data_IF_318477094234
#
_entry.id   IF_318477094234
#
_cell.length_a   1.000
_cell.length_b   1.000
_cell.length_c   1.000
_cell.angle_alpha   90.00
_cell.angle_beta   90.00
_cell.angle_gamma   90.00
#
_symmetry.space_group_name_H-M   'P 1'
#
loop_
_entity.id
_entity.type
_entity.pdbx_description
1 polymer ?
#
# COMPACT_ATOMS: atom_id res chain seq x y z
N UNK A 1 -22.54 -12.86 8.03
CA UNK A 1 -22.61 -12.55 9.51
C UNK A 1 -21.96 -10.82 9.10
N UNK A 2 -22.34 -10.05 10.11
CA UNK A 2 -22.34 -9.23 9.96
C UNK A 2 -20.88 -8.47 10.52
N UNK A 3 -19.59 -8.41 10.04
CA UNK A 3 -18.46 -7.99 10.49
C UNK A 3 -18.47 -6.04 10.41
N UNK A 4 -17.79 -5.94 11.52
CA UNK A 4 -17.74 -4.70 12.27
C UNK A 4 -16.62 -3.92 11.88
N UNK A 5 -16.52 -3.33 10.60
CA UNK A 5 -15.50 -2.38 10.26
C UNK A 5 -15.35 -1.42 11.26
N UNK A 6 -14.34 -1.63 12.33
CA UNK A 6 -14.08 -0.19 12.85
C UNK A 6 -13.16 0.86 12.01
N UNK A 7 -13.83 2.10 11.36
CA UNK A 7 -13.10 3.04 10.98
C UNK A 7 -12.44 3.56 11.96
N UNK A 8 -11.10 3.17 12.23
CA UNK A 8 -10.27 4.28 12.25
C UNK A 8 -9.60 5.49 11.47
N UNK A 9 -10.04 6.85 11.46
CA UNK A 9 -9.53 7.86 10.71
C UNK A 9 -8.45 8.29 11.52
N UNK A 10 -6.91 8.16 11.37
CA UNK A 10 -6.01 9.35 12.18
C UNK A 10 -5.89 10.34 11.28
N UNK A 11 -6.47 11.26 11.66
CA UNK A 11 -6.19 12.70 11.50
C UNK A 11 -5.02 12.81 12.83
N UNK A 12 -3.66 13.11 12.15
CA UNK A 12 -2.14 13.56 12.53
C UNK A 12 -2.22 14.66 12.10
N UNK A 13 -2.92 16.12 12.87
CA UNK A 13 -2.12 17.26 12.37
C UNK A 13 -0.75 17.11 13.20
N UNK A 14 0.16 17.65 12.28
CA UNK A 14 1.93 17.38 13.01
C UNK A 14 2.04 19.29 12.69
N UNK A 15 2.22 20.11 13.75
CA UNK A 15 2.54 21.23 13.26
C UNK A 15 4.16 21.32 13.65
N UNK A 16 4.30 21.65 12.31
CA UNK A 16 6.10 21.48 11.94
C UNK A 16 6.56 23.27 12.89
N UNK A 17 7.38 22.70 13.89
CA UNK A 17 8.24 24.38 13.98
C UNK A 17 10.03 24.34 13.10
N UNK A 18 9.72 25.33 12.18
CA UNK A 18 10.68 25.50 11.73
C UNK A 18 12.17 25.96 12.39
N UNK A 19 13.04 24.99 12.67
CA UNK A 19 14.36 25.52 13.13
C UNK A 19 15.44 25.48 11.77
N UNK A 20 16.04 26.24 11.59
CA UNK A 20 16.57 26.88 10.32
C UNK A 20 18.32 26.83 11.11
N UNK A 21 18.73 25.82 10.44
CA UNK A 21 20.14 25.28 10.47
C UNK A 21 20.99 25.40 9.11
N UNK A 22 22.26 26.00 9.20
CA UNK A 22 23.21 26.77 8.25
C UNK A 22 23.48 25.00 7.10
N UNK A 23 23.58 25.14 5.90
CA UNK A 23 23.77 24.17 5.13
C UNK A 23 25.68 23.87 5.30
N UNK A 24 26.02 22.76 6.04
CA UNK A 24 26.83 22.39 6.03
C UNK A 24 26.78 20.95 4.69
N UNK A 25 27.76 21.11 3.71
CA UNK A 25 27.78 20.51 2.62
C UNK A 25 28.41 19.26 2.47
N UNK A 26 27.75 18.29 3.06
CA UNK A 26 27.75 16.66 3.56
C UNK A 26 27.02 16.16 2.16
N UNK A 27 28.80 15.52 1.47
CA UNK A 27 27.79 14.83 -0.12
C UNK A 27 27.31 13.80 0.31
N UNK A 28 25.77 13.50 0.01
CA UNK A 28 24.32 13.05 0.20
C UNK A 28 25.14 11.79 -0.73
N UNK A 29 25.17 10.59 0.29
CA UNK A 29 25.16 9.16 0.43
C UNK A 29 24.16 8.98 -0.38
N UNK A 30 25.34 8.63 -2.16
CA UNK A 30 23.81 8.04 -3.23
C UNK A 30 23.12 6.66 -2.29
N UNK A 31 22.05 6.94 -1.90
CA UNK A 31 21.21 6.18 -1.69
C UNK A 31 21.22 4.19 -2.91
N UNK A 32 21.15 3.48 -1.63
CA UNK A 32 21.20 2.24 -2.68
C UNK A 32 20.24 1.75 -3.50
N UNK A 33 20.36 1.52 -4.84
CA UNK A 33 19.02 1.24 -5.68
C UNK A 33 17.79 0.44 -4.82
N UNK A 34 18.69 -0.80 -3.98
CA UNK A 34 17.51 -1.85 -4.04
C UNK A 34 16.18 -0.98 -2.70
N UNK A 35 17.02 -0.41 -2.15
CA UNK A 35 16.46 0.65 -1.14
C UNK A 35 15.70 2.14 -2.01
N UNK A 36 16.14 2.27 -3.17
CA UNK A 36 15.23 3.30 -3.33
C UNK A 36 13.93 2.93 -4.45
N UNK A 37 14.07 1.38 -4.98
CA UNK A 37 13.02 0.64 -5.49
C UNK A 37 11.87 0.05 -3.90
N UNK A 38 12.46 -0.42 -3.03
CA UNK A 38 11.66 -0.78 -1.90
C UNK A 38 10.89 0.67 -1.45
N UNK A 39 11.62 1.73 -1.27
CA UNK A 39 10.91 3.03 -0.97
C UNK A 39 9.79 3.81 -1.88
N UNK A 40 9.86 3.31 -3.10
CA UNK A 40 8.91 3.82 -4.45
C UNK A 40 7.92 2.45 -4.12
N UNK A 41 7.79 1.46 -3.61
CA UNK A 41 6.79 0.55 -3.44
C UNK A 41 5.59 1.01 -2.13
N UNK A 42 5.85 1.90 -1.44
CA UNK A 42 5.27 2.88 -0.68
C UNK A 42 5.03 4.10 -0.33
N UNK A 43 5.81 4.68 -1.46
CA UNK A 43 6.03 5.87 -1.94
C UNK A 43 4.96 6.84 -1.77
N UNK A 44 3.64 6.40 -2.57
CA UNK A 44 2.36 6.83 -2.07
C UNK A 44 1.72 7.52 -0.58
N UNK A 45 1.85 6.10 -0.16
CA UNK A 45 1.31 6.10 1.27
C UNK A 45 2.65 7.14 2.23
N UNK A 46 3.47 7.18 1.87
CA UNK A 46 4.56 7.67 2.63
C UNK A 46 4.28 9.42 2.52
N UNK A 47 3.99 9.87 1.32
CA UNK A 47 3.47 11.07 1.17
C UNK A 47 2.40 11.37 1.63
N UNK A 48 1.33 10.46 1.32
CA UNK A 48 -0.25 10.25 1.89
C UNK A 48 0.20 11.41 3.45
N UNK A 49 0.98 10.20 4.36
CA UNK A 49 1.52 10.67 5.55
C UNK A 49 2.09 11.57 6.16
N UNK A 50 2.35 12.65 4.98
CA UNK A 50 3.38 13.95 4.76
C UNK A 50 5.03 13.42 5.58
N UNK A 51 5.29 12.27 4.78
CA UNK A 51 6.75 11.89 5.36
C UNK A 51 7.88 11.93 4.03
N UNK A 52 8.88 11.50 4.21
CA UNK A 52 9.88 11.80 3.22
C UNK A 52 10.60 10.28 2.94
N UNK A 53 9.48 10.09 1.39
CA UNK A 53 9.79 9.00 0.55
C UNK A 53 10.96 8.47 -0.06
N UNK A 54 11.98 9.35 0.25
CA UNK A 54 13.43 8.93 0.72
C UNK A 54 13.76 8.47 1.66
N UNK A 55 13.55 7.92 2.37
CA UNK A 55 13.90 7.42 4.04
C UNK A 55 13.32 6.00 3.92
N UNK A 56 14.24 4.95 4.13
CA UNK A 56 13.05 3.88 4.58
C UNK A 56 12.81 4.10 5.77
N UNK A 57 11.29 3.69 5.19
CA UNK A 57 9.85 3.66 6.28
C UNK A 57 9.45 5.07 6.10
N UNK A 58 9.95 6.06 5.24
CA UNK A 58 9.15 6.85 5.11
C UNK A 58 10.23 8.30 6.62
N UNK A 59 11.22 8.12 7.52
CA UNK A 59 11.63 8.75 8.52
C UNK A 59 12.45 8.26 9.19
N UNK A 60 13.29 8.52 10.07
CA UNK A 60 14.82 8.02 10.77
C UNK A 60 14.44 7.69 11.81
N UNK A 61 15.16 6.50 11.85
CA UNK A 61 14.83 5.41 13.15
C UNK A 61 15.70 6.47 14.33
N UNK A 62 14.59 7.27 14.77
CA UNK A 62 15.06 8.14 16.12
C UNK A 62 14.08 7.21 17.53
N UNK A 63 14.66 7.69 18.91
CA UNK A 63 13.50 7.30 19.85
C UNK A 63 12.13 7.56 19.37
N UNK A 64 12.02 9.18 19.01
CA UNK A 64 10.86 9.71 19.14
C UNK A 64 9.94 8.97 17.71
N UNK A 65 10.57 8.74 16.76
CA UNK A 65 9.99 8.14 15.57
C UNK A 65 9.84 6.41 15.59
N UNK A 66 10.66 5.49 16.75
CA UNK A 66 10.26 4.24 17.68
C UNK A 66 8.94 4.51 18.03
N UNK A 67 9.14 5.63 19.09
CA UNK A 67 7.52 5.28 19.96
C UNK A 67 6.06 5.55 18.38
N UNK A 68 6.54 6.45 17.72
CA UNK A 68 5.35 6.81 16.67
C UNK A 68 4.74 5.47 16.38
N UNK A 69 5.89 4.81 15.60
CA UNK A 69 6.08 3.60 14.60
C UNK A 69 5.18 2.29 15.58
N UNK A 70 5.79 2.15 16.87
CA UNK A 70 4.99 1.26 17.74
C UNK A 70 3.71 1.53 18.13
N UNK A 71 2.99 2.71 18.30
CA UNK A 71 1.74 2.77 18.53
C UNK A 71 0.86 2.99 17.15
N UNK A 72 1.56 3.18 15.77
CA UNK A 72 0.94 2.78 14.82
C UNK A 72 0.62 1.36 14.57
N UNK A 73 1.63 0.48 15.03
CA UNK A 73 1.57 -0.41 14.38
C UNK A 73 0.79 -1.89 15.15
N UNK A 74 0.91 -1.06 16.44
CA UNK A 74 -0.09 -1.35 17.71
C UNK A 74 -1.57 -1.49 17.22
N UNK A 75 -1.65 -0.06 16.99
CA UNK A 75 -3.16 0.21 16.71
C UNK A 75 -3.75 -0.16 15.55
N UNK A 76 -2.71 -0.49 14.36
CA UNK A 76 -3.20 -0.34 12.76
C UNK A 76 -3.20 -2.18 12.78
N UNK A 77 -2.14 -2.79 13.47
CA UNK A 77 -1.94 -4.19 12.91
C UNK A 77 -1.74 -4.95 13.74
N UNK A 78 -1.81 -4.46 15.32
CA UNK A 78 -1.81 -5.39 16.62
C UNK A 78 -0.39 -5.88 16.80
N UNK A 79 0.76 -5.19 16.04
CA UNK A 79 2.23 -5.75 16.48
C UNK A 79 2.37 -4.86 16.99
N UNK A 80 2.96 -5.75 17.97
CA UNK A 80 3.76 -5.16 19.67
C UNK A 80 5.33 -5.92 19.89
N UNK A 81 5.70 -6.53 19.02
CA UNK A 81 7.20 -7.51 18.88
C UNK A 81 7.08 -8.06 17.71
N UNK A 82 8.33 -8.41 17.74
CA UNK A 82 8.94 -9.17 16.65
C UNK A 82 8.62 -10.44 16.23
N UNK A 83 7.56 -11.24 16.30
CA UNK A 83 7.16 -12.52 16.54
C UNK A 83 5.48 -12.12 15.72
N UNK A 84 4.89 -10.65 15.95
CA UNK A 84 3.82 -10.43 15.45
C UNK A 84 4.19 -9.47 14.14
N UNK A 85 5.06 -9.24 14.17
CA UNK A 85 5.63 -8.18 12.98
C UNK A 85 6.14 -9.19 11.82
N UNK A 86 7.02 -9.84 12.28
CA UNK A 86 7.09 -11.42 10.98
C UNK A 86 6.11 -11.89 10.52
N UNK A 87 5.10 -12.15 11.08
CA UNK A 87 4.17 -13.07 11.10
C UNK A 87 3.12 -12.21 10.38
N UNK A 88 3.19 -10.86 10.78
CA UNK A 88 1.97 -10.38 9.88
C UNK A 88 2.75 -10.12 8.36
N UNK A 89 3.99 -9.39 8.41
CA UNK A 89 4.31 -9.56 6.97
C UNK A 89 4.48 -10.83 6.55
N UNK A 90 4.79 -11.81 7.06
CA UNK A 90 4.54 -13.24 6.02
C UNK A 90 3.42 -13.46 5.92
N UNK A 91 2.24 -12.96 6.24
CA UNK A 91 0.76 -13.18 6.04
C UNK A 91 0.37 -12.35 4.92
N UNK A 92 1.33 -11.16 4.72
CA UNK A 92 0.70 -10.31 4.02
C UNK A 92 1.79 -10.95 2.22
N UNK A 93 2.93 -11.50 2.38
CA UNK A 93 3.30 -11.89 1.58
C UNK A 93 2.95 -13.44 0.90
N UNK A 94 1.96 -14.25 1.63
CA UNK A 94 1.25 -15.29 1.25
C UNK A 94 0.15 -15.35 0.83
N UNK A 95 -0.76 -14.76 1.82
CA UNK A 95 -2.44 -14.95 1.88
C UNK A 95 -2.89 -13.31 1.50
N UNK A 96 -2.62 -12.78 2.53
CA UNK A 96 -3.02 -11.53 2.79
C UNK A 96 -4.32 -11.21 2.63
N UNK A 97 -5.22 -9.74 1.90
CA UNK A 97 -6.29 -9.85 1.42
C UNK A 97 -6.80 -10.35 -0.01
N UNK A 98 -5.46 -10.62 -1.05
CA UNK A 98 -5.74 -10.80 -1.74
C UNK A 98 -6.72 -12.44 -2.24
N UNK A 99 -6.65 -13.09 -0.95
CA UNK A 99 -6.12 -14.38 -1.17
C UNK A 99 -8.69 -14.55 -1.05
N UNK A 100 -9.07 -13.82 -0.17
CA UNK A 100 -10.17 -12.82 0.66
C UNK A 100 -11.01 -13.18 -0.99
N UNK A 101 -10.11 -11.73 -1.65
CA UNK A 101 -10.41 -11.22 -2.86
C UNK A 101 -10.42 -12.12 -3.77
N UNK A 102 -10.00 -12.69 -4.35
CA UNK A 102 -9.90 -14.01 -5.43
C UNK A 102 -10.55 -15.30 -5.48
N UNK A 103 -11.60 -15.10 -4.10
CA UNK A 103 -12.67 -16.18 -3.57
C UNK A 103 -13.32 -15.91 -4.20
N UNK A 104 -13.85 -13.99 -3.67
CA UNK A 104 -15.13 -13.74 -4.84
C UNK A 104 -15.05 -13.52 -5.69
N UNK A 105 -13.97 -12.75 -6.46
CA UNK A 105 -14.13 -12.98 -7.94
C UNK A 105 -14.03 -14.24 -8.51
N UNK A 106 -14.01 -15.71 -7.88
CA UNK A 106 -14.04 -16.64 -8.84
C UNK A 106 -15.69 -16.83 -8.80
N UNK A 107 -16.17 -16.48 -7.68
CA UNK A 107 -17.60 -16.50 -7.21
C UNK A 107 -18.38 -15.69 -8.13
N UNK A 108 -17.77 -14.60 -8.47
CA UNK A 108 -18.78 -13.44 -9.60
C UNK A 108 -18.55 -14.05 -10.80
N UNK A 109 -17.24 -14.35 -11.52
CA UNK A 109 -16.58 -15.09 -12.62
C UNK A 109 -17.60 -16.43 -12.80
N UNK A 110 -17.71 -17.01 -12.01
CA UNK A 110 -18.67 -18.39 -12.30
C UNK A 110 -20.29 -18.14 -12.10
N UNK A 111 -20.59 -17.17 -11.64
CA UNK A 111 -22.10 -16.43 -11.65
C UNK A 111 -22.76 -15.19 -12.24
N UNK A 112 -22.31 -14.96 -13.14
CA UNK A 112 -21.73 -13.81 -14.12
C UNK A 112 -22.77 -13.23 -14.29
N UNK A 113 -23.90 -13.96 -14.60
CA UNK A 113 -25.11 -13.64 -15.29
C UNK A 113 -26.15 -13.37 -14.34
N UNK A 114 -26.45 -14.10 -12.84
CA UNK A 114 -27.21 -13.61 -11.95
C UNK A 114 -26.44 -12.13 -11.14
N UNK A 115 -25.15 -11.93 -11.30
CA UNK A 115 -24.75 -11.00 -10.57
C UNK A 115 -25.05 -9.79 -11.76
N UNK A 116 -25.13 -9.30 -12.88
CA UNK A 116 -25.37 -8.64 -14.38
C UNK A 116 -27.23 -8.47 -13.82
N UNK A 117 -27.88 -9.61 -13.47
CA UNK A 117 -29.30 -9.16 -13.43
C UNK A 117 -29.56 -8.77 -12.31
N UNK A 118 -29.12 -8.98 -10.82
CA UNK A 118 -29.22 -7.92 -9.98
C UNK A 118 -28.53 -6.84 -9.59
N UNK A 119 -27.72 -6.11 -10.52
CA UNK A 119 -27.12 -4.89 -10.80
C UNK A 119 -28.18 -4.04 -12.10
N UNK A 120 -29.00 -5.08 -12.57
CA UNK A 120 -30.00 -4.55 -13.97
C UNK A 120 -31.32 -4.09 -13.24
N UNK A 121 -31.50 -4.89 -12.09
CA UNK A 121 -32.75 -4.41 -10.59
C UNK A 121 -32.59 -3.20 -9.92
N UNK A 122 -30.93 -2.98 -9.80
CA UNK A 122 -30.17 -1.80 -8.27
C UNK A 122 -30.34 -0.85 -9.75
N UNK A 123 -29.88 -0.67 -10.75
CA UNK A 123 -29.86 0.56 -11.58
C UNK A 123 -31.53 0.81 -12.17
N UNK A 124 -32.73 0.00 -12.17
CA UNK A 124 -33.71 0.10 -12.63
C UNK A 124 -34.19 0.65 -11.21
N UNK A 125 -33.85 0.83 -10.05
CA UNK A 125 -34.51 1.49 -9.25
C UNK A 125 -33.97 3.23 -9.18
N UNK A 126 -34.31 4.01 -8.77
CA UNK A 126 -34.76 5.33 -8.64
C UNK A 126 -33.92 5.84 -7.24
N UNK A 127 -33.41 5.21 -6.40
CA UNK A 127 -32.75 5.48 -5.09
C UNK A 127 -32.28 4.29 -4.88
N UNK A 128 -30.74 4.11 -5.27
CA UNK A 128 -29.86 3.08 -4.97
C UNK A 128 -29.54 3.40 -3.48
N UNK A 129 -29.52 2.34 -3.06
CA UNK A 129 -28.71 2.29 -1.23
C UNK A 129 -27.26 2.71 -1.58
N UNK A 130 -26.27 3.41 -0.45
CA UNK A 130 -24.96 3.13 -0.33
C UNK A 130 -24.26 1.96 -0.56
N UNK A 131 -25.19 0.46 0.26
CA UNK A 131 -24.65 -0.38 0.02
C UNK A 131 -25.04 -1.48 -1.07
N UNK A 132 -25.97 -1.03 -1.93
CA UNK A 132 -25.99 -1.51 -3.51
C UNK A 132 -25.17 -0.90 -4.40
N UNK A 133 -24.97 0.45 -4.02
CA UNK A 133 -23.59 1.35 -4.87
C UNK A 133 -22.23 0.47 -4.71
N UNK A 134 -21.69 0.19 -3.29
CA UNK A 134 -20.63 -0.39 -2.74
C UNK A 134 -20.38 -1.68 -3.66
N UNK A 135 -21.89 -2.39 -3.89
CA UNK A 135 -22.08 -3.65 -4.21
C UNK A 135 -21.79 -3.91 -5.64
N UNK A 136 -22.30 -2.82 -6.77
CA UNK A 136 -21.95 -2.49 -7.72
C UNK A 136 -20.32 -1.79 -7.94
N UNK A 137 -19.88 -1.22 -7.64
CA UNK A 137 -18.21 -1.01 -6.87
C UNK A 137 -17.62 -2.30 -7.10
N UNK A 138 -17.95 -2.79 -6.43
CA UNK A 138 -17.16 -4.09 -5.95
C UNK A 138 -16.92 -5.26 -7.06
N UNK A 139 -17.92 -5.31 -8.13
CA UNK A 139 -18.24 -5.60 -9.13
C UNK A 139 -17.74 -5.37 -10.25
N UNK A 140 -17.18 -4.01 -10.31
CA UNK A 140 -16.81 -3.38 -11.30
C UNK A 140 -14.98 -3.69 -11.45
N UNK A 141 -14.77 -3.57 -9.68
CA UNK A 141 -13.35 -4.34 -9.65
C UNK A 141 -13.10 -5.24 -9.68
N UNK A 142 -13.57 -6.43 -9.40
CA UNK A 142 -13.76 -8.24 -9.97
C UNK A 142 -13.95 -8.10 -11.82
N UNK A 143 -14.41 -7.15 -12.42
CA UNK A 143 -14.52 -7.45 -14.05
C UNK A 143 -13.25 -7.06 -14.38
N UNK A 144 -12.95 -5.63 -13.77
CA UNK A 144 -11.03 -5.25 -14.06
C UNK A 144 -10.25 -6.09 -14.01
N UNK A 145 -9.85 -6.58 -12.79
CA UNK A 145 -9.24 -7.17 -12.58
C UNK A 145 -8.83 -8.78 -13.07
N UNK A 146 -10.41 -9.53 -13.87
CA UNK A 146 -9.93 -10.06 -13.94
C UNK A 146 -9.45 -10.35 -15.70
N UNK A 147 -9.91 -9.25 -16.13
CA UNK A 147 -10.03 -8.48 -17.25
C UNK A 147 -8.09 -8.31 -17.59
N UNK A 148 -7.48 -7.41 -16.63
CA UNK A 148 -6.27 -7.37 -16.79
C UNK A 148 -4.95 -7.74 -16.36
N UNK A 149 -5.53 -8.52 -14.99
CA UNK A 149 -4.64 -9.04 -13.87
C UNK A 149 -5.23 -10.87 -13.31
N UNK A 150 -5.68 -11.61 -13.87
CA UNK A 150 -7.08 -12.44 -12.89
C UNK A 150 -6.36 -13.25 -12.11
N UNK A 151 -4.68 -13.42 -12.40
CA UNK A 151 -3.60 -14.60 -11.83
C UNK A 151 -3.19 -13.71 -10.39
N UNK A 152 -3.18 -12.35 -10.59
CA UNK A 152 -2.33 -11.33 -9.25
C UNK A 152 -3.78 -11.05 -8.29
N UNK A 153 -5.09 -10.86 -8.84
CA UNK A 153 -6.22 -10.58 -8.21
C UNK A 153 -6.00 -8.58 -7.48
N UNK A 154 -5.98 -8.34 -6.28
CA UNK A 154 -5.28 -7.63 -5.89
C UNK A 154 -3.98 -7.60 -4.79
N UNK A 155 -3.08 -8.50 -5.39
CA UNK A 155 -2.21 -8.98 -4.94
C UNK A 155 -0.72 -7.36 -4.43
N UNK A 156 -0.70 -6.46 -5.36
CA UNK A 156 0.12 -5.46 -5.05
C UNK A 156 0.01 -4.70 -3.68
N UNK A 157 -1.29 -4.47 -3.04
CA UNK A 157 -2.30 -3.88 -2.03
C UNK A 157 -1.50 -4.48 -0.81
N UNK A 158 -1.25 -5.93 -0.90
CA UNK A 158 -0.67 -6.77 -0.41
C UNK A 158 0.97 -6.69 0.02
N UNK A 159 1.18 -6.82 -1.01
CA UNK A 159 3.04 -6.64 -1.38
C UNK A 159 3.50 -5.44 -1.18
N UNK A 160 3.07 -4.56 -1.37
CA UNK A 160 3.19 -2.91 -0.82
C UNK A 160 3.15 -2.49 0.31
N UNK A 161 2.17 -3.08 1.17
CA UNK A 161 1.75 -3.14 2.97
C UNK A 161 3.31 -3.83 3.67
N UNK A 162 3.21 -4.75 2.77
CA UNK A 162 4.50 -5.81 3.81
C UNK A 162 5.66 -5.14 3.49
N UNK A 163 6.27 -4.47 2.55
CA UNK A 163 7.41 -3.36 2.64
C UNK A 163 6.99 -2.41 3.35
N UNK A 164 5.91 -1.90 3.45
CA UNK A 164 6.18 -0.78 4.76
C UNK A 164 5.96 -1.19 6.05
N UNK A 165 5.25 -2.30 6.49
CA UNK A 165 5.47 -2.84 7.56
C UNK A 165 6.78 -3.11 8.22
N UNK A 166 7.38 -3.69 7.23
CA UNK A 166 8.74 -4.29 7.27
C UNK A 166 9.57 -2.87 8.10
N UNK A 167 9.58 -1.96 6.82
CA UNK A 167 10.81 -0.79 7.30
C UNK A 167 9.98 0.18 8.47
N UNK A 168 8.26 0.12 8.96
CA UNK A 168 8.16 -0.15 9.64
C UNK A 168 8.43 0.06 11.29
N UNK A 169 8.58 -1.58 10.95
CA UNK A 169 8.68 -2.76 11.89
C UNK A 169 10.26 -2.32 12.26
N UNK A 170 11.04 -1.78 11.73
CA UNK A 170 12.99 -1.71 11.92
C UNK A 170 12.60 0.40 12.86
N UNK A 171 12.03 0.78 11.96
CA UNK A 171 11.60 2.11 13.16
C UNK A 171 11.19 1.86 14.19
N UNK A 172 10.44 0.55 14.45
CA UNK A 172 10.06 0.71 16.08
C UNK A 172 11.09 0.01 17.13
N UNK A 173 12.08 -0.87 16.39
CA UNK A 173 13.20 -1.70 16.40
C UNK A 173 12.28 -2.94 17.39
N UNK A 174 11.66 -3.07 16.00
CA UNK A 174 10.95 -4.84 16.53
C UNK A 174 11.91 -5.84 15.19
N UNK A 175 12.45 -5.15 14.25
CA UNK A 175 13.72 -6.58 13.93
C UNK A 175 14.44 -5.16 13.14
N UNK A 176 15.56 -6.02 12.70
CA UNK A 176 16.62 -5.55 12.58
C UNK A 176 16.46 -4.94 11.50
N UNK A 177 17.08 -3.90 10.69
CA UNK A 177 17.39 -3.19 9.44
C UNK A 177 17.84 -4.16 8.38
N UNK A 178 18.61 -5.10 8.67
CA UNK A 178 19.16 -5.81 7.35
C UNK A 178 17.45 -7.08 7.48
N UNK A 179 16.75 -7.61 8.26
CA UNK A 179 16.04 -8.47 7.99
C UNK A 179 15.04 -7.83 7.52
N UNK A 180 14.44 -6.39 7.87
CA UNK A 180 13.18 -5.22 7.17
C UNK A 180 13.69 -5.13 5.60
N UNK A 181 15.18 -5.15 5.46
CA UNK A 181 15.37 -5.31 3.65
C UNK A 181 15.43 -6.49 3.33
N UNK A 182 15.86 -8.00 3.66
CA UNK A 182 15.21 -8.99 2.98
C UNK A 182 14.02 -9.37 2.81
N UNK A 183 12.87 -8.90 3.79
CA UNK A 183 11.47 -9.28 3.78
C UNK A 183 10.91 -8.46 2.71
N UNK A 184 11.42 -7.05 2.48
CA UNK A 184 11.54 -6.00 1.71
C UNK A 184 11.71 -6.41 0.06
N UNK A 185 12.94 -7.18 0.05
CA UNK A 185 13.53 -7.93 -1.20
C UNK A 185 12.36 -8.94 -1.89
N UNK A 186 12.16 -9.65 -0.67
CA UNK A 186 11.17 -11.18 -1.06
C UNK A 186 9.85 -10.59 -1.63
N UNK A 187 9.46 -9.17 -1.22
CA UNK A 187 7.97 -8.68 -1.35
C UNK A 187 8.65 -8.22 -3.10
N UNK A 188 9.41 -7.57 -3.23
CA UNK A 188 9.96 -6.56 -4.82
C UNK A 188 9.87 -7.46 -5.54
N UNK A 189 10.81 -8.86 -5.66
CA UNK A 189 10.36 -10.09 -6.22
C UNK A 189 9.38 -10.62 -6.39
N UNK A 190 8.24 -10.89 -5.99
CA UNK A 190 6.88 -10.96 -5.83
C UNK A 190 6.29 -10.14 -6.83
N UNK A 191 6.29 -8.57 -6.39
CA UNK A 191 5.75 -7.49 -7.37
C UNK A 191 6.46 -8.08 -8.66
N UNK A 192 7.59 -8.10 -9.01
CA UNK A 192 8.23 -8.41 -10.04
C UNK A 192 7.65 -9.40 -11.19
N UNK A 193 7.43 -10.42 -10.28
CA UNK A 193 6.92 -11.62 -11.05
C UNK A 193 4.81 -11.65 -11.56
N UNK A 194 4.42 -10.45 -10.84
CA UNK A 194 3.19 -10.83 -11.24
C UNK A 194 2.99 -9.14 -11.61
N UNK A 195 3.85 -8.32 -11.97
CA UNK A 195 3.45 -6.12 -12.64
C UNK A 195 4.99 -6.17 -13.73
N UNK A 196 4.67 -5.50 -14.39
CA UNK A 196 5.55 -5.72 -15.69
C UNK A 196 6.08 -3.99 -15.50
N UNK A 197 5.74 -3.29 -14.66
CA UNK A 197 5.93 -1.86 -14.42
C UNK A 197 5.45 -1.43 -13.19
N UNK A 198 6.07 -0.11 -12.91
CA UNK A 198 5.59 0.92 -11.99
C UNK A 198 3.67 1.03 -12.23
N UNK A 199 3.96 1.55 -13.37
CA UNK A 199 2.43 1.66 -13.20
C UNK A 199 1.34 0.51 -12.95
N UNK A 200 1.77 -0.45 -13.74
CA UNK A 200 0.81 -1.88 -13.34
C UNK A 200 0.53 -2.22 -11.97
N UNK A 201 2.14 -2.17 -11.41
CA UNK A 201 2.11 -2.10 -9.60
C UNK A 201 1.29 -0.83 -9.01
N UNK A 202 1.06 0.25 -9.09
CA UNK A 202 0.17 0.92 -8.83
C UNK A 202 -0.97 0.88 -8.46
N UNK A 203 -1.44 1.36 -10.38
CA UNK A 203 -2.76 0.86 -10.39
C UNK A 203 -3.40 -0.46 -9.73
N UNK A 204 -2.88 -1.52 -9.87
CA UNK A 204 -3.35 -2.74 -9.12
C UNK A 204 -3.40 -2.26 -7.53
N UNK A 205 -2.65 -1.59 -6.62
CA UNK A 205 -2.68 -1.17 -5.16
C UNK A 205 -3.75 -0.45 -5.15
N UNK A 206 -3.79 0.28 -6.17
CA UNK A 206 -5.56 1.36 -5.98
C UNK A 206 -6.66 0.96 -6.23
N UNK A 207 -6.47 -0.74 -6.87
CA UNK A 207 -7.43 -1.33 -6.92
C UNK A 207 -8.09 -1.92 -5.87
N UNK A 208 -6.79 -2.59 -5.14
CA UNK A 208 -6.36 -2.85 -3.83
C UNK A 208 -7.45 -1.89 -3.05
N UNK A 209 -6.75 -0.90 -2.78
CA UNK A 209 -7.04 0.29 -1.56
C UNK A 209 -8.51 0.42 -2.00
N UNK A 210 -9.09 0.53 -2.84
CA UNK A 210 -10.54 0.90 -2.96
C UNK A 210 -11.43 -0.51 -3.25
N UNK A 211 -11.30 -1.45 -3.33
CA UNK A 211 -11.73 -2.86 -2.64
C UNK A 211 -11.68 -2.98 -0.70
N UNK A 212 -10.55 -2.77 -0.70
CA UNK A 212 -10.59 -2.60 0.96
C UNK A 212 -11.01 -1.61 1.64
N UNK A 213 -11.15 -0.52 1.39
CA UNK A 213 -11.76 0.38 2.06
C UNK A 213 -13.01 0.80 2.05
N UNK A 214 -13.80 0.33 0.77
CA UNK A 214 -15.25 0.40 0.05
C UNK A 214 -15.52 1.97 -0.14
N UNK A 215 -14.64 3.18 -0.75
CA UNK A 215 -13.97 4.17 -0.92
C UNK A 215 -14.80 4.21 -2.25
N UNK A 216 -15.69 5.14 -2.54
CA UNK A 216 -16.56 4.96 -4.10
C UNK A 216 -15.15 5.91 -4.65
N UNK A 217 -14.92 5.92 -6.27
CA UNK A 217 -13.68 6.64 -7.08
C UNK A 217 -14.49 8.48 -7.41
N UNK A 218 -15.93 8.02 -6.99
CA UNK A 218 -17.01 9.32 -7.20
C UNK A 218 -16.85 10.25 -6.39
N UNK A 219 -16.77 9.83 -5.30
CA UNK A 219 -16.42 10.88 -3.94
C UNK A 219 -15.00 11.84 -3.95
N UNK A 220 -15.23 12.77 -4.19
CA UNK A 220 -14.16 14.08 -4.38
C UNK A 220 -13.64 14.16 -3.18
N UNK A 221 -13.87 13.67 -2.18
CA UNK A 221 -13.60 14.40 -0.63
C UNK A 221 -13.18 12.36 -0.17
N UNK A 222 -13.14 11.31 -1.07
CA UNK A 222 -12.60 10.37 -0.38
C UNK A 222 -10.80 10.21 -0.50
N UNK A 223 -10.34 8.99 0.65
CA UNK A 223 -8.71 9.01 0.50
C UNK A 223 -8.49 8.21 -0.80
N UNK A 224 -9.42 7.46 -1.34
CA UNK A 224 -8.97 6.89 -2.75
C UNK A 224 -8.82 8.13 -3.72
N UNK A 225 -9.56 9.15 -3.75
CA UNK A 225 -9.26 9.97 -4.85
C UNK A 225 -8.06 11.07 -4.47
N UNK A 226 -7.76 11.34 -3.49
CA UNK A 226 -6.80 11.75 -2.59
C UNK A 226 -5.43 11.08 -3.25
N UNK A 227 -5.79 9.43 -2.85
CA UNK A 227 -3.99 8.67 -3.10
C UNK A 227 -3.84 8.84 -4.88
N UNK A 228 -5.14 9.18 -5.30
CA UNK A 228 -5.20 8.99 -6.89
C UNK A 228 -3.85 10.39 -7.58
N UNK A 229 -4.57 11.31 -6.66
CA UNK A 229 -3.40 12.78 -6.77
C UNK A 229 -2.52 12.59 -6.43
N UNK A 230 -1.86 12.14 -5.20
CA UNK A 230 -0.85 11.92 -5.05
C UNK A 230 0.69 11.06 -5.55
N UNK A 231 -0.67 10.28 -6.62
CA UNK A 231 0.18 9.22 -7.33
C UNK A 231 0.18 10.14 -8.79
N UNK A 232 -0.44 10.76 -9.22
CA UNK A 232 0.00 11.76 -10.13
C UNK A 232 0.73 12.73 -10.35
N UNK A 233 1.05 13.54 -9.44
CA UNK A 233 1.94 14.73 -8.23
C UNK A 233 3.26 13.78 -8.54
N UNK A 234 3.44 12.69 -7.69
CA UNK A 234 5.09 12.05 -7.51
C UNK A 234 5.08 11.80 -9.03
N UNK A 235 4.41 10.93 -9.59
CA UNK A 235 5.07 10.91 -11.46
C UNK A 235 5.51 12.41 -12.17
N UNK A 236 5.08 13.22 -11.70
CA UNK A 236 5.08 14.58 -12.76
C UNK A 236 6.28 15.55 -12.07
N UNK A 237 6.78 14.61 -10.44
CA UNK A 237 8.11 15.32 -10.05
C UNK A 237 9.35 15.36 -10.46
N UNK A 238 10.07 16.06 -10.16
CA UNK A 238 11.30 15.88 -10.52
C UNK A 238 11.96 15.17 -9.58
N UNK A 239 11.48 14.57 -8.40
CA UNK A 239 12.07 13.37 -7.53
C UNK A 239 10.88 12.59 -7.54
N UNK A 240 10.60 12.29 -9.06
CA UNK A 240 9.64 11.07 -9.21
C UNK A 240 10.42 9.69 -8.73
N UNK A 241 10.03 8.90 -7.36
CA UNK A 241 10.52 7.26 -6.76
C UNK A 241 10.01 6.35 -7.92
N UNK A 242 9.23 6.61 -8.76
CA UNK A 242 8.88 5.34 -9.70
C UNK A 242 9.53 5.85 -10.98
N UNK A 243 10.65 6.58 -10.82
CA UNK A 243 11.62 6.62 -12.16
C UNK A 243 12.78 5.93 -11.98
N UNK A 244 12.86 5.12 -10.95
CA UNK A 244 14.12 4.08 -10.91
C UNK A 244 13.45 2.62 -11.81
N UNK A 245 14.74 2.38 -12.64
CA UNK A 245 14.20 1.39 -13.61
C UNK A 245 13.45 0.27 -13.08
N UNK A 246 12.93 -0.38 -13.49
CA UNK A 246 11.60 -1.68 -13.01
C UNK A 246 12.97 -2.87 -12.54
N UNK A 247 13.88 -2.99 -13.58
CA UNK A 247 14.14 -4.27 -13.79
C UNK A 247 15.74 -3.88 -12.85
N UNK A 248 16.23 -3.46 -11.94
CA UNK A 248 17.30 -3.64 -11.18
C UNK A 248 17.76 -4.75 -10.74
N UNK A 249 18.85 -5.14 -10.67
CA UNK A 249 18.50 -6.49 -9.62
C UNK A 249 18.92 -5.69 -8.01
N UNK A 250 18.36 -6.81 -7.12
CA UNK A 250 18.39 -6.60 -5.71
C UNK A 250 19.86 -6.94 -4.91
N UNK A 251 20.20 -6.28 -4.35
CA UNK A 251 21.17 -6.30 -3.62
C UNK A 251 20.79 -6.39 -1.82
N UNK A 252 21.85 -6.88 -1.01
CA UNK A 252 21.48 -6.53 0.42
C UNK A 252 22.78 -5.39 -0.07
N UNK A 253 22.26 -3.97 0.98
CA UNK A 253 23.07 -2.48 1.15
C UNK A 253 24.40 -3.74 1.67
N UNK A 254 25.43 -2.67 1.50
CA UNK A 254 26.75 -3.17 2.10
C UNK A 254 26.83 -2.34 3.39
N UNK A 255 26.82 -3.29 4.65
CA UNK A 255 26.61 -2.65 5.80
C UNK A 255 27.96 -1.97 6.00
N UNK A 256 27.76 -0.72 6.55
CA UNK A 256 28.75 1.03 6.34
C UNK A 256 29.07 1.26 7.72
#
# INVERSE_FOLDING_TARGET
MRKTHFFFIVFCVIVISLSACSPSSTKEAKTDSTIQFINATYALITVNNGQDPKLFGGMKPTSANAKLMKEILQSAWSITDTESAESTIQWLLTEGHNAEFMEYMDEYVANKDEFNDIITEINASSNATPEETLFIESIEIFEKVHNTSPDNGIVAWDLCRATQVASWSYIAGYIEYERAVELSIEAARKMREGFGSWEDLIDNYLLGYQYWSEESPSDPDSTLVERQGIYADLVKSSDNPYSIDWNIPFSMPDNK
#
